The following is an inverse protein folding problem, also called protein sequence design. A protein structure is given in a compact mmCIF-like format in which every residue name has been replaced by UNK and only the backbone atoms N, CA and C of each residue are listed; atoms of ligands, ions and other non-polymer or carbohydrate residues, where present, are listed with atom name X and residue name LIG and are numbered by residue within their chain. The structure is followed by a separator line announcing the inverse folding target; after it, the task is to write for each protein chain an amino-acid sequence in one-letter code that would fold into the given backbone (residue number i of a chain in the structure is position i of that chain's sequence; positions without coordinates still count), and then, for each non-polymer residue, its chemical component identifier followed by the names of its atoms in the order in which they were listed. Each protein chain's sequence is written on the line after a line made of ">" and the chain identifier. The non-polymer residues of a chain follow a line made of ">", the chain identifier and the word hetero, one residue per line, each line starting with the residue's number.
data_IF_637734874370
#
_entry.id   IF_637734874370
#
_cell.length_a   1.000
_cell.length_b   1.000
_cell.length_c   1.000
_cell.angle_alpha   90.00
_cell.angle_beta   90.00
_cell.angle_gamma   90.00
#
_symmetry.space_group_name_H-M   'P 1'
#
loop_
_entity.id
_entity.type
_entity.pdbx_description
1 polymer ?
#
# COMPACT_ATOMS: atom_id res chain seq x y z
N UNK A 1 10.38 -4.85 -20.87
CA UNK A 1 8.92 -4.13 -21.01
C UNK A 1 7.70 -3.88 -19.58
N UNK A 2 7.47 -3.16 -19.41
CA UNK A 2 6.84 -3.01 -17.93
C UNK A 2 5.21 -3.75 -18.05
N UNK A 3 4.85 -4.76 -17.53
CA UNK A 3 3.66 -5.27 -17.54
C UNK A 3 2.76 -3.78 -16.92
N UNK A 4 1.22 -4.26 -17.03
CA UNK A 4 0.48 -3.25 -16.63
C UNK A 4 0.18 -3.92 -15.13
N UNK A 5 0.41 -2.85 -14.55
CA UNK A 5 -0.45 -3.07 -12.92
C UNK A 5 -1.87 -3.46 -13.15
N UNK A 6 -2.48 -3.87 -12.07
CA UNK A 6 -3.79 -4.82 -12.43
C UNK A 6 -4.87 -3.87 -12.75
N UNK A 7 -5.42 -4.18 -13.54
CA UNK A 7 -6.58 -2.87 -13.77
C UNK A 7 -7.56 -2.74 -12.65
N UNK A 8 -7.53 -1.50 -11.98
CA UNK A 8 -8.69 -1.00 -10.68
C UNK A 8 -8.16 0.42 -9.67
N UNK A 9 -6.89 -0.17 -9.16
CA UNK A 9 -6.08 0.69 -8.54
C UNK A 9 -5.24 2.09 -8.92
N UNK A 10 -5.60 2.87 -8.40
CA UNK A 10 -5.36 4.35 -8.88
C UNK A 10 -3.55 5.07 -8.15
N UNK A 11 -2.47 3.89 -8.62
CA UNK A 11 -1.32 4.35 -7.73
C UNK A 11 -0.50 5.44 -8.16
N UNK A 12 -0.12 6.01 -7.92
CA UNK A 12 1.19 6.72 -8.06
C UNK A 12 2.35 6.00 -8.15
N UNK A 13 3.59 5.99 -9.40
CA UNK A 13 4.52 5.22 -9.79
C UNK A 13 5.59 6.30 -9.58
N UNK A 14 6.45 6.68 -9.00
CA UNK A 14 7.27 7.78 -8.42
C UNK A 14 8.47 7.57 -9.77
N UNK A 15 8.54 8.71 -10.74
CA UNK A 15 8.97 9.57 -11.73
C UNK A 15 10.58 9.45 -11.71
N UNK A 16 11.30 8.62 -11.39
CA UNK A 16 12.82 8.94 -11.38
C UNK A 16 13.28 8.08 -11.60
N UNK A 17 15.21 7.84 -11.92
CA UNK A 17 15.62 6.78 -12.20
C UNK A 17 16.28 5.80 -11.53
N UNK A 18 14.93 4.59 -11.20
CA UNK A 18 15.45 3.59 -10.50
C UNK A 18 16.18 2.32 -10.79
N UNK A 19 17.11 2.38 -10.29
CA UNK A 19 17.98 0.99 -10.43
C UNK A 19 17.26 -0.50 -10.94
N UNK A 20 17.55 -1.15 -11.97
CA UNK A 20 17.21 -2.40 -12.15
C UNK A 20 16.91 -3.05 -10.77
N UNK A 21 15.42 -3.75 -10.88
CA UNK A 21 15.30 -4.68 -9.40
C UNK A 21 14.29 -3.76 -8.42
N UNK A 22 14.73 -2.30 -8.43
CA UNK A 22 13.54 -1.77 -7.65
C UNK A 22 12.53 -1.46 -8.19
N UNK A 23 11.66 -1.31 -6.92
CA UNK A 23 9.83 -0.66 -7.50
C UNK A 23 9.68 0.01 -6.57
N UNK A 24 9.24 0.86 -6.48
CA UNK A 24 8.21 2.24 -6.09
C UNK A 24 6.38 2.28 -6.36
N UNK A 25 6.15 2.28 -5.07
CA UNK A 25 4.35 3.23 -5.30
C UNK A 25 3.90 3.63 -4.49
N UNK A 26 2.89 4.53 -4.65
CA UNK A 26 2.25 5.73 -2.96
C UNK A 26 0.66 5.25 -3.36
N UNK A 27 -0.20 4.63 -2.63
CA UNK A 27 -0.90 4.19 -2.57
C UNK A 27 -2.50 5.88 -2.73
N UNK A 28 -3.39 5.70 -3.47
CA UNK A 28 -4.54 6.59 -3.36
C UNK A 28 -5.39 6.22 -2.26
N UNK A 29 -6.23 6.99 -1.99
CA UNK A 29 -7.42 6.71 -1.66
C UNK A 29 -8.79 5.89 -2.31
N UNK A 30 -8.64 5.42 -3.54
CA UNK A 30 -9.47 4.79 -3.91
C UNK A 30 -9.33 3.29 -3.91
N UNK A 31 -10.05 2.56 -4.31
CA UNK A 31 -10.22 0.98 -4.76
C UNK A 31 -10.15 0.12 -3.35
N UNK A 32 -11.08 0.46 -1.85
CA UNK A 32 -10.90 0.09 -0.79
C UNK A 32 -12.03 -0.29 -0.76
N UNK A 33 -12.54 -0.46 0.76
CA UNK A 33 -13.44 -0.98 1.33
C UNK A 33 -14.10 -0.23 2.43
N UNK A 34 -13.33 0.93 3.25
CA UNK A 34 -13.83 1.69 3.92
C UNK A 34 -14.54 2.61 3.84
N UNK A 35 -15.33 2.78 4.59
CA UNK A 35 -16.67 3.88 4.20
C UNK A 35 -16.29 5.41 4.80
N UNK A 36 -17.18 6.37 4.29
CA UNK A 36 -17.10 7.62 4.93
C UNK A 36 -16.33 7.79 6.71
N UNK A 37 -15.63 8.67 7.51
CA UNK A 37 -14.84 9.49 6.44
C UNK A 37 -13.74 9.08 5.70
N UNK A 38 -13.09 7.43 5.70
CA UNK A 38 -12.55 6.53 5.44
C UNK A 38 -12.19 6.52 4.21
N UNK A 39 -13.27 6.62 3.50
CA UNK A 39 -13.65 5.84 2.05
C UNK A 39 -12.63 6.11 1.04
N UNK A 40 -11.56 5.12 0.59
CA UNK A 40 -11.93 3.77 0.58
C UNK A 40 -11.27 2.80 0.82
N UNK A 41 -9.74 3.23 0.37
CA UNK A 41 -8.63 2.39 0.78
C UNK A 41 -7.21 2.85 1.71
N UNK A 42 -8.47 3.33 3.52
CA UNK A 42 -7.63 3.39 4.15
C UNK A 42 -6.83 2.08 4.79
N UNK A 43 -5.12 2.38 5.02
CA UNK A 43 -4.47 1.51 5.44
C UNK A 43 -4.18 1.96 6.93
N UNK A 44 -4.97 3.09 7.92
CA UNK A 44 -4.40 3.14 8.81
C UNK A 44 -5.15 2.19 9.98
N UNK A 45 -4.32 1.38 11.13
CA UNK A 45 -5.42 1.00 11.85
C UNK A 45 -5.82 1.72 13.03
N UNK A 46 -5.04 2.82 13.24
CA UNK A 46 -5.23 3.71 14.56
C UNK A 46 -6.07 5.23 14.35
N UNK A 47 -7.25 5.39 13.35
CA UNK A 47 -7.49 6.34 12.99
C UNK A 47 -8.95 5.96 13.15
N UNK A 48 -9.74 5.05 13.88
CA UNK A 48 -10.95 5.11 13.90
C UNK A 48 -11.89 4.58 13.06
N UNK A 49 -11.39 4.24 12.42
CA UNK A 49 -11.55 3.17 10.94
C UNK A 49 -12.21 1.78 11.61
N UNK A 50 -13.43 1.22 10.75
CA UNK A 50 -13.44 -0.48 11.16
C UNK A 50 -12.14 -1.08 10.84
N UNK A 51 -11.74 -2.05 11.69
CA UNK A 51 -10.31 -2.87 11.63
C UNK A 51 -10.55 -3.63 10.44
N UNK A 52 -12.21 -4.85 10.10
CA UNK A 52 -12.35 -5.08 9.12
C UNK A 52 -12.40 -4.59 7.71
N UNK A 53 -12.21 -3.36 7.42
CA UNK A 53 -12.35 -2.82 6.01
C UNK A 53 -11.04 -2.36 6.19
N UNK A 54 -10.11 -1.94 7.29
CA UNK A 54 -8.51 -2.11 6.98
C UNK A 54 -7.60 -3.27 6.92
N UNK A 55 -8.29 -4.20 7.74
CA UNK A 55 -7.51 -4.97 6.82
C UNK A 55 -8.03 -5.44 5.67
N UNK A 56 -9.05 -5.65 5.01
CA UNK A 56 -9.55 -5.98 3.75
C UNK A 56 -8.53 -5.16 2.54
N UNK A 57 -8.49 -3.85 3.04
CA UNK A 57 -7.42 -2.72 2.26
C UNK A 57 -6.38 -3.02 2.49
N UNK A 58 -5.61 -3.61 3.49
CA UNK A 58 -4.36 -3.73 3.79
C UNK A 58 -3.77 -5.70 3.13
N UNK A 59 -4.81 -6.61 2.44
CA UNK A 59 -4.64 -7.69 2.09
C UNK A 59 -4.65 -7.36 0.64
N UNK A 60 -5.67 -6.32 0.02
CA UNK A 60 -5.86 -5.93 -1.43
C UNK A 60 -4.27 -4.99 -2.04
N UNK A 61 -3.99 -4.34 -0.63
CA UNK A 61 -2.14 -3.79 -1.53
C UNK A 61 -1.23 -5.14 -1.46
N UNK A 62 -1.43 -6.15 -0.26
CA UNK A 62 -0.56 -7.22 -0.31
C UNK A 62 -0.21 -8.07 -1.56
N UNK A 63 -1.75 -8.09 -2.43
CA UNK A 63 -2.04 -9.31 -3.46
C UNK A 63 -1.45 -8.38 -4.65
N UNK A 64 -1.78 -7.17 -5.02
CA UNK A 64 -1.29 -6.31 -5.84
C UNK A 64 -0.09 -6.34 -5.70
N UNK A 65 0.83 -6.28 -5.11
CA UNK A 65 2.56 -6.57 -4.51
C UNK A 65 2.74 -7.61 -4.64
N UNK A 66 2.28 -8.65 -4.42
CA UNK A 66 2.43 -10.01 -4.80
C UNK A 66 2.64 -10.05 -6.30
N UNK A 67 0.94 -9.64 -6.96
CA UNK A 67 1.27 -9.82 -8.29
C UNK A 67 2.36 -9.39 -9.22
N UNK A 68 3.31 -8.46 -8.70
CA UNK A 68 4.26 -7.57 -9.03
C UNK A 68 5.56 -7.89 -8.89
N UNK A 69 5.77 -8.24 -7.43
CA UNK A 69 6.94 -8.64 -6.86
C UNK A 69 6.29 -10.07 -6.16
N UNK A 70 6.44 -11.29 -6.04
CA UNK A 70 5.59 -12.64 -6.01
C UNK A 70 6.49 -12.98 -4.13
N UNK A 71 7.31 -12.58 -3.93
CA UNK A 71 7.99 -12.90 -2.40
C UNK A 71 7.74 -11.16 -1.42
N UNK A 72 7.10 -10.35 -2.40
CA UNK A 72 7.24 -9.03 -1.34
C UNK A 72 6.17 -9.46 -0.19
N UNK A 73 6.49 -8.51 0.90
CA UNK A 73 5.70 -8.30 1.68
C UNK A 73 5.69 -7.02 2.53
N UNK A 74 4.50 -6.36 2.75
CA UNK A 74 4.13 -4.83 3.10
C UNK A 74 4.32 -5.22 4.86
N UNK A 75 5.16 -4.50 5.16
CA UNK A 75 5.80 -4.19 6.66
C UNK A 75 5.22 -2.92 7.34
N UNK A 76 4.30 -3.02 8.31
CA UNK A 76 3.72 -1.26 8.54
C UNK A 76 4.24 -1.51 10.20
N UNK A 77 4.97 0.01 9.76
CA UNK A 77 6.01 0.12 11.41
C UNK A 77 4.87 0.76 12.20
N UNK A 78 4.83 1.11 13.81
CA UNK A 78 4.13 1.56 14.82
C UNK A 78 4.67 3.30 14.31
N UNK A 79 4.29 4.25 13.73
CA UNK A 79 4.87 5.50 13.88
C UNK A 79 4.77 6.43 15.00
N UNK A 80 5.87 6.92 15.49
CA UNK A 80 5.74 7.57 17.06
C UNK A 80 6.30 9.10 16.49
N UNK A 81 6.68 9.35 15.28
CA UNK A 81 7.07 10.62 14.87
C UNK A 81 8.58 10.71 15.28
N UNK A 82 8.92 9.97 15.64
CA UNK A 82 10.39 9.77 15.79
C UNK A 82 11.51 9.63 14.78
N UNK A 83 12.71 8.85 14.92
CA UNK A 83 13.61 8.94 14.29
C UNK A 83 14.43 7.58 14.18
N UNK A 84 14.13 6.89 14.76
CA UNK A 84 14.12 5.36 14.73
C UNK A 84 14.25 4.47 13.35
N UNK A 85 15.14 3.61 13.15
CA UNK A 85 15.03 2.89 11.78
C UNK A 85 15.35 1.61 12.39
N UNK A 86 14.19 0.89 11.83
CA UNK A 86 14.40 -0.90 12.04
C UNK A 86 14.80 -1.47 10.56
N UNK A 87 15.96 -2.59 10.88
CA UNK A 87 16.77 -3.43 9.81
C UNK A 87 15.41 -4.91 9.43
N UNK A 88 14.87 -4.93 8.57
CA UNK A 88 14.40 -6.12 8.01
C UNK A 88 14.95 -7.73 7.76
#
# INVERSE_FOLDING_TARGET
>A
MAAPVPAGADWLVPDWPAPPGVRALCTTRTGGFSLPPYDSLNLGTHVGDDPAAVAANRRALQAALQAHTPQARAVFLTQVHGDGVVLL
#
